data_IF_009326946355
#
_entry.id   IF_009326946355
#
_cell.length_a   1.000
_cell.length_b   1.000
_cell.length_c   1.000
_cell.angle_alpha   90.00
_cell.angle_beta   90.00
_cell.angle_gamma   90.00
#
_symmetry.space_group_name_H-M   'P 1'
#
loop_
_entity.id
_entity.type
_entity.pdbx_description
1 polymer ?
#
# COMPACT_ATOMS: atom_id res chain seq x y z
N UNK A 1 -7.90 -4.01 -4.35
CA UNK A 1 -8.63 -5.62 -4.01
C UNK A 1 -7.98 -6.41 -2.37
N UNK A 2 -9.41 -6.38 -1.47
CA UNK A 2 -8.76 -6.89 -0.39
C UNK A 2 -8.88 -8.46 -1.06
N UNK A 3 -7.18 -9.48 -0.26
CA UNK A 3 -7.14 -10.62 -0.36
C UNK A 3 -6.53 -11.63 0.95
N UNK A 4 -7.33 -12.95 1.03
CA UNK A 4 -6.55 -13.66 2.22
C UNK A 4 -7.67 -13.81 2.95
N UNK A 5 -9.04 -13.74 2.62
CA UNK A 5 -9.99 -13.72 3.37
C UNK A 5 -10.85 -15.22 3.41
N UNK A 6 -11.73 -15.77 2.49
CA UNK A 6 -12.84 -16.54 1.89
C UNK A 6 -12.46 -16.95 0.52
N UNK A 7 -11.66 -15.76 0.34
CA UNK A 7 -11.25 -15.77 -1.51
C UNK A 7 -10.24 -16.94 -1.77
N UNK A 8 -10.33 -17.49 -3.01
CA UNK A 8 -9.12 -18.04 -3.22
C UNK A 8 -8.78 -17.65 -4.84
N UNK A 9 -7.54 -18.14 -4.84
CA UNK A 9 -6.63 -17.93 -6.48
C UNK A 9 -7.65 -17.27 -7.48
N UNK A 10 -8.58 -18.52 -7.86
CA UNK A 10 -9.25 -18.57 -8.95
C UNK A 10 -10.04 -16.82 -8.96
N UNK A 11 -10.66 -16.56 -7.13
CA UNK A 11 -11.04 -15.74 -7.16
C UNK A 11 -10.00 -13.60 -7.56
N UNK A 12 -8.79 -14.44 -7.13
CA UNK A 12 -8.10 -13.01 -7.70
C UNK A 12 -7.59 -12.99 -8.83
N UNK A 13 -7.33 -13.97 -10.11
CA UNK A 13 -7.39 -14.06 -11.27
C UNK A 13 -8.39 -13.09 -12.06
N UNK A 14 -9.75 -13.66 -11.53
CA UNK A 14 -10.40 -13.33 -12.44
C UNK A 14 -11.38 -11.79 -11.88
N UNK A 15 -10.81 -10.95 -10.46
CA UNK A 15 -10.81 -9.72 -10.29
C UNK A 15 -9.40 -8.92 -11.17
N UNK A 16 -8.52 -9.02 -11.25
CA UNK A 16 -7.80 -8.67 -12.12
C UNK A 16 -7.90 -8.63 -13.17
N UNK A 17 -8.36 -9.72 -14.23
CA UNK A 17 -8.66 -9.85 -15.50
C UNK A 17 -9.82 -8.69 -16.08
N UNK A 18 -11.14 -9.12 -14.79
CA UNK A 18 -12.10 -7.86 -14.97
C UNK A 18 -11.39 -6.36 -14.81
N UNK A 19 -10.58 -5.95 -14.07
CA UNK A 19 -9.73 -5.02 -13.77
C UNK A 19 -9.07 -4.22 -15.41
N UNK A 20 -8.39 -5.57 -15.97
CA UNK A 20 -7.56 -5.09 -17.14
C UNK A 20 -8.93 -5.25 -18.03
N UNK A 21 -9.89 -5.53 -17.69
CA UNK A 21 -10.75 -5.51 -19.18
C UNK A 21 -11.78 -3.81 -19.29
N UNK A 22 -11.82 -3.39 -18.23
CA UNK A 22 -12.72 -2.21 -17.42
C UNK A 22 -11.47 -0.88 -17.55
N UNK A 23 -10.05 -1.00 -17.54
CA UNK A 23 -9.04 -0.38 -18.14
C UNK A 23 -8.97 -0.26 -19.68
N UNK A 24 -9.10 -1.30 -20.23
CA UNK A 24 -9.09 -1.48 -21.85
C UNK A 24 -10.41 -0.70 -22.63
N UNK A 25 -11.30 -0.72 -21.85
CA UNK A 25 -12.83 0.64 -22.18
C UNK A 25 -12.54 1.71 -21.73
N UNK A 26 -11.90 2.20 -20.45
CA UNK A 26 -12.43 3.46 -20.10
C UNK A 26 -10.78 4.21 -19.49
N UNK A 27 -9.81 3.31 -19.47
CA UNK A 27 -8.48 4.55 -18.88
C UNK A 27 -8.58 4.57 -18.16
N UNK A 28 -9.46 4.42 -16.48
CA UNK A 28 -9.33 5.58 -15.86
C UNK A 28 -8.59 4.77 -14.68
N UNK A 29 -8.13 3.70 -14.39
CA UNK A 29 -7.26 3.24 -13.32
C UNK A 29 -5.46 3.91 -13.72
N UNK A 30 -5.22 4.72 -12.43
CA UNK A 30 -3.75 4.99 -12.23
C UNK A 30 -3.03 4.02 -11.70
N UNK A 31 -3.25 3.18 -10.74
CA UNK A 31 -2.59 1.76 -9.80
C UNK A 31 -3.85 0.92 -8.97
N UNK A 32 -3.32 0.06 -8.67
CA UNK A 32 -3.82 -1.63 -8.06
C UNK A 32 -3.33 -1.46 -6.88
N UNK A 33 -4.24 -1.22 -5.89
CA UNK A 33 -3.92 -1.34 -4.47
C UNK A 33 -4.78 -2.75 -4.12
N UNK A 34 -3.53 -3.40 -4.04
CA UNK A 34 -3.75 -5.42 -2.66
C UNK A 34 -3.81 -4.73 -1.88
N UNK A 35 -4.58 -5.21 -0.62
CA UNK A 35 -5.04 -5.14 0.31
C UNK A 35 -4.87 -6.52 1.00
N UNK A 36 -3.58 -7.04 1.55
CA UNK A 36 -4.03 -8.16 2.64
C UNK A 36 -4.60 -8.15 3.83
N UNK A 37 -5.77 -9.05 4.04
CA UNK A 37 -6.71 -9.11 4.93
C UNK A 37 -5.98 -9.50 6.13
N UNK A 38 -6.31 -8.72 7.05
CA UNK A 38 -5.90 -8.79 8.61
C UNK A 38 -7.20 -8.69 9.40
N UNK A 39 -6.55 -10.04 10.41
CA UNK A 39 -7.73 -11.05 10.36
C UNK A 39 -8.41 -10.40 12.09
N UNK A 40 -7.19 -10.06 12.82
CA UNK A 40 -7.55 -10.44 14.07
C UNK A 40 -8.81 -9.74 14.73
N UNK A 41 -9.17 -8.42 14.26
CA UNK A 41 -10.64 -8.01 14.51
C UNK A 41 -11.69 -8.26 13.91
N UNK A 42 -11.68 -8.65 12.94
CA UNK A 42 -12.77 -9.30 11.82
C UNK A 42 -13.88 -9.90 11.89
N UNK A 43 -14.80 -9.52 12.31
CA UNK A 43 -16.23 -10.28 12.42
C UNK A 43 -15.99 -11.75 11.49
N UNK A 44 -15.87 -11.56 10.39
CA UNK A 44 -15.66 -13.00 9.05
C UNK A 44 -15.03 -13.68 9.88
N UNK A 45 -13.77 -13.44 10.77
CA UNK A 45 -12.54 -14.15 11.09
C UNK A 45 -12.92 -14.73 12.13
N UNK A 46 -13.53 -13.93 13.21
CA UNK A 46 -14.01 -14.44 14.28
C UNK A 46 -15.30 -15.16 14.03
N UNK A 47 -16.36 -15.26 13.42
CA UNK A 47 -16.92 -16.05 13.03
C UNK A 47 -17.04 -17.38 12.34
N UNK A 48 -15.71 -17.90 12.06
CA UNK A 48 -14.85 -18.88 11.03
C UNK A 48 -15.08 -19.14 10.35
N UNK A 49 -15.41 -17.99 9.38
CA UNK A 49 -15.90 -18.02 7.60
C UNK A 49 -14.49 -17.77 6.94
N UNK A 50 -13.66 -16.71 7.60
CA UNK A 50 -12.47 -16.46 6.79
C UNK A 50 -10.89 -16.77 7.77
N UNK A 51 -10.14 -17.17 6.07
CA UNK A 51 -8.81 -17.58 7.15
C UNK A 51 -7.91 -16.04 7.81
N UNK A 52 -6.64 -16.55 8.42
CA UNK A 52 -6.48 -15.94 9.23
C UNK A 52 -5.35 -14.98 8.08
N UNK A 53 -5.96 -14.24 7.11
CA UNK A 53 -5.20 -13.72 5.95
C UNK A 53 -3.87 -14.10 5.28
N UNK A 54 -3.48 -14.02 3.95
CA UNK A 54 -2.64 -14.34 3.26
C UNK A 54 -1.27 -14.95 3.87
N UNK A 55 -0.58 -15.87 3.26
CA UNK A 55 0.46 -16.58 3.65
C UNK A 55 1.38 -15.29 2.93
N UNK A 56 2.71 -15.32 3.01
CA UNK A 56 3.56 -14.75 2.57
C UNK A 56 4.02 -15.32 0.94
N UNK A 57 3.28 -16.45 0.72
CA UNK A 57 3.16 -16.63 -0.74
C UNK A 57 2.20 -16.09 -1.22
N UNK A 58 1.06 -16.09 -0.37
CA UNK A 58 -0.21 -15.68 -1.32
C UNK A 58 0.37 -13.82 -1.40
N UNK A 59 1.26 -13.40 -0.38
CA UNK A 59 1.43 -12.09 -1.12
C UNK A 59 2.23 -11.86 -2.05
N UNK A 60 3.33 -12.37 -2.26
CA UNK A 60 4.06 -12.40 -3.31
C UNK A 60 3.37 -12.91 -4.73
N UNK A 61 2.61 -14.20 -5.20
CA UNK A 61 1.54 -13.93 -5.97
C UNK A 61 0.65 -13.00 -6.29
N UNK A 62 0.03 -12.35 -5.55
CA UNK A 62 -1.11 -11.42 -5.60
C UNK A 62 -0.52 -10.50 -6.55
N UNK A 63 1.12 -9.92 -5.62
CA UNK A 63 1.73 -8.93 -6.52
C UNK A 63 2.52 -9.19 -7.66
N UNK A 64 2.73 -10.72 -8.14
CA UNK A 64 3.36 -11.22 -9.15
C UNK A 64 2.28 -10.88 -10.44
N UNK A 65 0.97 -11.47 -10.19
CA UNK A 65 0.18 -11.90 -10.95
C UNK A 65 -0.62 -10.35 -11.67
N UNK A 66 -0.66 -9.46 -10.29
CA UNK A 66 -0.67 -8.12 -10.37
C UNK A 66 0.00 -7.48 -11.60
N UNK A 67 1.22 -7.79 -11.35
CA UNK A 67 1.96 -7.38 -12.54
C UNK A 67 2.11 -7.68 -13.75
N UNK A 68 2.26 -8.77 -13.90
CA UNK A 68 1.76 -10.08 -15.16
C UNK A 68 0.42 -9.26 -16.03
N UNK A 69 -0.53 -9.86 -15.06
CA UNK A 69 -1.91 -9.28 -15.72
C UNK A 69 -2.33 -8.19 -16.00
N UNK A 70 -1.94 -7.37 -15.46
CA UNK A 70 -2.19 -6.09 -15.41
C UNK A 70 -0.96 -4.72 -16.31
N UNK A 71 -0.30 -5.89 -17.04
CA UNK A 71 1.04 -5.34 -17.82
C UNK A 71 0.71 -4.28 -18.91
N UNK A 72 0.69 -2.99 -19.10
CA UNK A 72 0.90 -2.18 -20.36
C UNK A 72 -1.05 -1.72 -20.21
N UNK A 73 -1.66 -1.52 -18.87
CA UNK A 73 -2.75 -1.31 -18.52
C UNK A 73 -2.82 -0.50 -17.01
N UNK A 74 -2.22 -1.17 -16.47
CA UNK A 74 -2.29 -0.32 -15.16
C UNK A 74 -0.93 -0.51 -14.45
N UNK A 75 -0.02 0.88 -14.54
CA UNK A 75 1.08 0.82 -14.12
C UNK A 75 1.55 1.05 -12.99
N UNK A 76 1.05 1.16 -11.91
CA UNK A 76 1.06 1.66 -10.71
C UNK A 76 0.41 0.28 -9.76
N UNK A 77 1.48 -0.39 -9.20
CA UNK A 77 0.67 -1.53 -7.90
C UNK A 77 1.41 -1.14 -6.76
N UNK A 78 0.55 -1.13 -5.68
CA UNK A 78 1.34 -0.39 -4.60
C UNK A 78 1.56 -1.62 -3.63
N UNK A 79 1.96 -1.40 -2.48
CA UNK A 79 2.22 -1.95 -1.45
C UNK A 79 1.74 -1.59 0.38
N UNK A 80 1.72 -1.73 1.11
CA UNK A 80 1.14 -1.08 2.04
C UNK A 80 2.21 -1.84 3.43
N UNK A 81 2.92 -0.95 3.53
CA UNK A 81 3.57 -0.95 4.91
C UNK A 81 3.20 -1.20 6.23
N UNK A 82 1.79 -0.61 6.98
CA UNK A 82 0.97 -0.69 7.44
C UNK A 82 0.61 -1.99 7.59
N UNK A 83 0.55 -3.04 6.62
CA UNK A 83 -0.17 -4.22 6.72
C UNK A 83 0.85 -5.51 6.60
N UNK A 84 2.28 -4.99 5.92
CA UNK A 84 3.05 -6.13 5.83
C UNK A 84 4.36 -5.84 6.32
N UNK A 85 4.73 -5.14 6.92
CA UNK A 85 5.83 -4.46 7.96
C UNK A 85 7.00 -4.00 6.54
N UNK A 86 8.11 -3.68 7.45
CA UNK A 86 9.31 -3.22 6.31
C UNK A 86 9.52 -4.31 5.41
N UNK A 87 9.75 -5.62 5.99
CA UNK A 87 9.91 -6.79 5.04
C UNK A 87 9.46 -7.18 4.72
N UNK A 88 8.36 -7.39 4.54
CA UNK A 88 6.77 -7.81 3.94
C UNK A 88 7.26 -6.36 2.81
N UNK A 89 6.85 -5.66 2.77
CA UNK A 89 6.58 -4.46 1.60
C UNK A 89 8.31 -4.74 1.02
N UNK A 90 9.38 -5.05 1.49
CA UNK A 90 10.65 -5.10 0.69
C UNK A 90 10.60 -6.28 0.08
N UNK A 91 9.93 -7.56 0.27
CA UNK A 91 9.93 -8.42 -0.13
C UNK A 91 8.43 -8.21 -1.64
N UNK A 92 7.68 -7.30 -1.46
CA UNK A 92 6.48 -6.88 -2.24
C UNK A 92 7.16 -6.09 -3.73
N UNK A 93 7.91 -4.91 -3.15
CA UNK A 93 8.70 -4.42 -4.14
C UNK A 93 9.47 -4.59 -5.20
N UNK A 94 10.10 -6.07 -4.61
CA UNK A 94 10.69 -7.11 -5.55
C UNK A 94 9.86 -7.79 -6.44
N UNK A 95 8.54 -8.20 -5.65
CA UNK A 95 7.59 -9.34 -6.37
C UNK A 95 6.44 -8.32 -7.64
N UNK A 96 7.06 -7.23 -7.77
CA UNK A 96 5.96 -6.61 -8.43
C UNK A 96 5.62 -4.92 -8.21
N UNK A 97 4.99 -5.14 -6.73
CA UNK A 97 5.21 -3.54 -6.93
C UNK A 97 6.19 -2.53 -7.12
N UNK A 98 6.32 -1.31 -7.90
CA UNK A 98 6.82 -0.07 -8.10
C UNK A 98 6.09 1.34 -7.24
N UNK A 99 5.29 1.08 -5.85
CA UNK A 99 4.68 1.81 -5.18
C UNK A 99 4.68 1.55 -3.56
N UNK A 100 5.30 2.33 -3.33
CA UNK A 100 4.92 2.22 -1.85
C UNK A 100 4.13 2.86 -0.97
N UNK A 101 3.18 2.82 -0.08
CA UNK A 101 1.99 4.04 -0.05
C UNK A 101 2.46 4.59 1.20
N UNK A 102 1.96 6.11 1.17
CA UNK A 102 2.33 6.96 1.64
C UNK A 102 3.03 6.93 3.15
N UNK A 103 3.08 8.36 3.72
CA UNK A 103 3.34 8.46 5.01
C UNK A 103 1.63 8.72 5.84
N UNK A 104 1.54 8.16 6.90
CA UNK A 104 0.49 8.13 7.66
C UNK A 104 0.36 8.84 9.04
N UNK A 105 -0.36 9.76 9.27
CA UNK A 105 -0.32 10.33 10.20
C UNK A 105 -0.77 10.18 11.78
N UNK A 106 -1.89 9.47 11.48
CA UNK A 106 -2.41 8.90 12.29
C UNK A 106 -3.88 7.81 12.13
N UNK A 107 -3.31 6.46 12.03
CA UNK A 107 -4.17 5.07 11.24
C UNK A 107 -4.64 4.80 12.20
N UNK A 108 -5.85 5.46 12.82
CA UNK A 108 -6.80 4.49 13.59
C UNK A 108 -7.36 2.97 12.85
N UNK A 109 -7.82 3.03 12.08
CA UNK A 109 -8.40 1.42 11.58
C UNK A 109 -7.77 0.49 11.65
N UNK A 110 -6.50 1.00 10.86
CA UNK A 110 -5.40 -0.32 10.65
C UNK A 110 -5.44 -0.71 12.19
N UNK A 111 -5.38 -0.05 13.49
CA UNK A 111 -4.77 -0.31 14.61
C UNK A 111 -5.72 -0.70 14.96
N UNK A 112 -7.45 -0.58 14.66
CA UNK A 112 -8.71 -1.50 15.31
C UNK A 112 -8.85 -2.50 15.21
N UNK A 113 -8.52 -2.59 13.63
CA UNK A 113 -8.34 -4.38 12.74
C UNK A 113 -7.24 -5.18 13.51
N UNK A 114 -6.32 -4.41 14.07
CA UNK A 114 -5.63 -5.62 15.33
C UNK A 114 -3.65 -5.72 14.41
N UNK A 115 -3.21 -4.11 13.37
CA UNK A 115 -1.93 -4.39 12.82
C UNK A 115 -1.00 -3.90 14.12
N UNK A 116 0.21 -4.97 14.08
CA UNK A 116 1.19 -4.40 15.19
C UNK A 116 2.21 -3.84 14.42
N UNK A 117 2.21 -3.44 13.11
CA UNK A 117 3.12 -2.54 12.34
C UNK A 117 2.82 -0.92 12.19
N UNK A 118 3.74 0.04 12.91
CA UNK A 118 2.99 1.12 13.56
C UNK A 118 1.94 2.47 12.95
N UNK A 119 1.69 3.30 13.27
CA UNK A 119 0.88 4.28 13.12
C UNK A 119 1.70 5.35 12.14
N UNK A 120 3.06 5.38 11.99
CA UNK A 120 3.48 6.59 11.66
C UNK A 120 4.76 6.21 10.70
N UNK A 121 5.06 6.51 10.20
CA UNK A 121 6.50 6.35 9.24
C UNK A 121 7.09 8.00 8.42
N UNK A 122 7.76 8.64 8.82
CA UNK A 122 8.55 9.88 8.08
C UNK A 122 8.49 9.38 6.65
N UNK A 123 8.78 10.78 5.67
CA UNK A 123 9.17 9.91 4.24
C UNK A 123 10.75 9.39 4.09
N UNK A 124 11.59 9.98 5.15
CA UNK A 124 12.94 9.09 5.32
C UNK A 124 12.63 7.90 5.59
N UNK A 125 11.69 7.23 6.75
CA UNK A 125 11.87 6.28 6.73
C UNK A 125 11.10 5.33 5.78
N UNK A 126 10.82 5.91 5.24
CA UNK A 126 9.64 5.27 4.10
C UNK A 126 11.24 4.77 2.47
N UNK A 127 12.08 6.73 2.75
CA UNK A 127 13.10 6.08 1.79
C UNK A 127 14.08 4.92 2.22
N UNK A 128 14.03 4.66 3.59
CA UNK A 128 15.28 3.57 3.90
C UNK A 128 14.71 2.49 3.45
N UNK A 129 13.01 2.48 3.54
CA UNK A 129 12.89 0.91 3.29
C UNK A 129 12.99 0.71 1.84
N UNK A 130 13.29 1.19 0.71
CA UNK A 130 13.31 1.71 -0.70
C UNK A 130 14.76 1.19 -1.03
N UNK A 131 15.71 2.39 -0.25
CA UNK A 131 17.07 2.16 -0.54
C UNK A 131 17.47 0.64 -0.33
N UNK A 132 17.12 0.66 1.44
CA UNK A 132 18.00 -1.27 1.24
C UNK A 132 17.87 -2.39 0.65
N UNK A 133 16.76 -2.30 -0.21
CA UNK A 133 16.75 -2.85 -1.24
C UNK A 133 17.58 -2.76 -2.51
N UNK A 134 18.19 -1.54 -2.41
CA UNK A 134 19.03 -0.62 -3.83
C UNK A 134 17.82 -0.59 -4.67
N UNK A 135 16.81 0.27 -4.33
CA UNK A 135 15.67 1.02 -5.52
C UNK A 135 15.93 2.34 -5.01
N UNK A 136 15.49 3.50 -5.77
CA UNK A 136 15.39 4.64 -5.99
C UNK A 136 14.08 5.07 -5.54
N UNK A 137 13.79 5.27 -4.35
CA UNK A 137 12.40 6.06 -3.93
C UNK A 137 12.53 7.57 -4.79
N UNK A 138 10.86 7.80 -5.03
CA UNK A 138 10.55 8.68 -5.69
C UNK A 138 9.26 9.08 -5.36
N UNK A 139 9.45 10.13 -4.68
CA UNK A 139 8.20 11.27 -3.86
C UNK A 139 7.09 11.92 -5.08
N UNK A 140 5.49 10.93 -5.14
CA UNK A 140 5.12 11.31 -6.18
C UNK A 140 3.41 11.98 -5.79
N UNK A 141 2.80 12.66 -6.76
CA UNK A 141 1.65 13.11 -6.65
C UNK A 141 0.45 11.74 -6.68
N UNK A 142 -0.43 12.45 -6.50
CA UNK A 142 -1.34 11.21 -6.80
C UNK A 142 -1.88 10.63 -7.86
N UNK A 143 -1.42 11.23 -8.93
CA UNK A 143 -1.44 10.95 -10.61
C UNK A 143 -0.29 10.40 -11.02
N UNK A 144 0.78 10.29 -9.97
CA UNK A 144 1.84 9.96 -10.43
C UNK A 144 2.66 10.72 -11.25
N UNK A 145 2.21 12.06 -11.04
CA UNK A 145 3.22 13.10 -11.43
C UNK A 145 4.52 13.55 -10.30
N UNK A 146 5.51 14.39 -10.91
CA UNK A 146 6.57 15.40 -9.80
C UNK A 146 5.66 16.07 -9.27
N UNK A 147 6.22 15.87 -7.75
CA UNK A 147 5.54 17.02 -6.69
C UNK A 147 6.31 18.26 -6.85
N UNK A 148 5.84 19.90 -6.82
CA UNK A 148 6.72 20.65 -6.29
C UNK A 148 7.76 20.78 -5.52
N UNK A 149 8.91 21.48 -5.77
CA UNK A 149 9.99 21.43 -4.75
C UNK A 149 9.96 21.74 -3.83
N UNK A 150 8.66 23.14 -3.08
CA UNK A 150 8.18 23.23 -1.77
C UNK A 150 7.34 22.13 -0.98
N UNK A 151 6.55 21.51 -1.84
CA UNK A 151 5.97 19.94 -1.45
C UNK A 151 6.80 18.99 -0.78
N UNK A 152 7.78 18.95 -1.58
CA UNK A 152 8.93 17.80 -0.97
C UNK A 152 9.38 18.49 0.02
N UNK A 153 10.34 19.93 0.08
CA UNK A 153 11.07 20.29 1.17
C UNK A 153 10.14 20.44 2.09
N UNK A 154 8.76 20.06 2.42
CA UNK A 154 7.77 20.10 3.60
C UNK A 154 7.78 19.17 4.34
N UNK A 155 7.73 18.32 2.93
CA UNK A 155 7.44 16.59 3.69
C UNK A 155 8.82 16.49 4.80
N UNK A 156 9.79 16.78 4.36
CA UNK A 156 11.26 16.57 4.96
C UNK A 156 11.40 17.53 6.25
N UNK A 157 10.89 18.50 5.99
CA UNK A 157 10.94 19.55 6.95
C UNK A 157 10.36 19.40 8.43
N UNK A 158 8.77 18.80 8.42
CA UNK A 158 7.96 18.73 9.62
C UNK A 158 9.00 17.54 10.40
N UNK A 159 10.05 16.43 10.34
CA UNK A 159 10.17 16.11 11.32
C UNK A 159 11.64 16.33 11.81
N UNK A 160 12.25 17.52 11.81
CA UNK A 160 13.21 18.06 12.55
C UNK A 160 13.00 18.59 13.83
N UNK A 161 11.54 18.68 13.77
CA UNK A 161 10.94 19.83 14.60
C UNK A 161 9.51 18.59 15.42
N UNK A 162 8.75 18.23 14.81
CA UNK A 162 7.93 16.70 15.74
C UNK A 162 8.35 16.53 16.74
N UNK A 163 8.91 17.02 18.07
CA UNK A 163 8.92 16.42 19.67
C UNK A 163 7.57 16.30 19.82
N UNK A 164 6.06 15.96 19.27
CA UNK A 164 4.98 16.33 19.64
C UNK A 164 4.26 16.65 19.11
N UNK A 165 3.21 16.77 19.13
CA UNK A 165 1.31 17.17 18.51
C UNK A 165 1.95 18.72 18.30
N UNK A 166 2.05 19.03 16.83
CA UNK A 166 2.09 20.13 16.83
C UNK A 166 0.90 20.73 16.58
N UNK A 167 0.61 22.35 16.33
CA UNK A 167 -0.43 23.24 16.33
C UNK A 167 -1.51 22.75 14.88
N UNK A 168 -2.73 22.37 15.07
CA UNK A 168 -3.50 22.28 14.20
C UNK A 168 -3.81 23.30 12.67
N UNK A 169 -3.07 22.97 11.40
CA UNK A 169 -2.61 23.51 10.51
C UNK A 169 -4.71 23.98 10.40
N UNK A 170 -4.55 25.45 9.87
CA UNK A 170 -5.65 25.75 9.40
C UNK A 170 -6.22 25.36 8.43
N UNK A 171 -7.70 24.89 8.42
CA UNK A 171 -8.48 24.11 7.31
C UNK A 171 -8.74 25.92 6.46
N UNK A 172 -7.86 25.79 5.37
CA UNK A 172 -8.41 26.88 4.27
C UNK A 172 -10.06 26.75 3.81
N UNK A 173 -11.22 27.08 4.50
CA UNK A 173 -12.45 27.52 4.38
C UNK A 173 -12.32 28.24 3.07
#
# INVERSE_FOLDING_TARGET
MMYGHVDTPAHWVAHLRLLGRLQDQTGGFTEFVPLPFVHASAPIYLAGVARPGPTQRDNIAVHAMARILLHGRIHNIQTSWVKLGVAGTQAMLRSGANDLGGTLMEETISRMAGSEHGSFKSPASLDAIVTDIRRTPRQRTTTYGVPDAERVETAYRELAEWGGVGPALPLLT
#
